data_IF_798673593802
#
_entry.id   IF_798673593802
#
_cell.length_a   1.000
_cell.length_b   1.000
_cell.length_c   1.000
_cell.angle_alpha   90.00
_cell.angle_beta   90.00
_cell.angle_gamma   90.00
#
_symmetry.space_group_name_H-M   'P 1'
#
loop_
_entity.id
_entity.type
_entity.pdbx_description
1 polymer ?
#
# COMPACT_ATOMS: atom_id res chain seq x y z
N UNK A 1 4.31 -6.03 24.86
CA UNK A 1 4.63 -6.14 23.49
C UNK A 1 4.96 -6.76 22.64
N UNK A 2 3.84 -7.22 21.78
CA UNK A 2 3.90 -8.64 20.97
C UNK A 2 4.90 -8.08 19.80
N UNK A 3 6.28 -9.16 19.79
CA UNK A 3 7.16 -8.81 18.75
C UNK A 3 6.36 -9.01 17.60
N UNK A 4 6.10 -7.52 16.50
CA UNK A 4 5.63 -8.41 15.41
C UNK A 4 6.55 -9.46 14.86
N UNK A 5 6.26 -10.80 14.07
CA UNK A 5 6.92 -11.70 13.87
C UNK A 5 7.77 -11.05 12.72
N UNK A 6 8.60 -11.85 12.66
CA UNK A 6 9.71 -11.56 11.36
C UNK A 6 8.69 -12.02 9.63
N UNK A 7 8.72 -10.95 9.48
CA UNK A 7 8.26 -11.04 8.11
C UNK A 7 9.04 -10.87 6.38
N UNK A 8 9.03 -11.80 5.50
CA UNK A 8 9.24 -12.53 4.90
C UNK A 8 8.59 -11.67 3.25
N UNK A 9 9.01 -11.00 2.68
CA UNK A 9 8.11 -10.70 1.45
C UNK A 9 8.68 -11.70 0.29
N UNK A 10 8.11 -12.26 -0.51
CA UNK A 10 8.53 -13.28 -1.45
C UNK A 10 7.46 -12.97 -3.16
N UNK A 11 8.17 -12.32 -3.90
CA UNK A 11 7.76 -11.93 -5.11
C UNK A 11 8.66 -12.81 -6.28
N UNK A 12 7.61 -12.98 -7.32
CA UNK A 12 8.46 -13.84 -8.45
C UNK A 12 10.17 -13.49 -8.60
N UNK A 13 10.47 -12.04 -8.32
CA UNK A 13 11.35 -11.24 -8.36
C UNK A 13 12.51 -10.93 -7.82
N UNK A 14 11.38 -10.82 -6.42
CA UNK A 14 12.20 -10.28 -5.05
C UNK A 14 12.04 -10.95 -3.87
N UNK A 15 13.18 -10.75 -3.09
CA UNK A 15 12.91 -11.70 -1.68
C UNK A 15 13.57 -10.72 -0.66
N UNK A 16 12.96 -10.25 0.03
CA UNK A 16 13.22 -9.55 1.08
C UNK A 16 12.99 -9.65 2.28
N UNK A 17 13.78 -9.27 3.41
CA UNK A 17 13.18 -9.55 4.77
C UNK A 17 12.19 -7.96 5.08
N UNK A 18 11.54 -7.97 5.80
CA UNK A 18 11.27 -6.39 6.08
C UNK A 18 11.45 -6.58 7.84
N UNK A 19 11.86 -5.09 8.02
CA UNK A 19 12.31 -4.43 9.17
C UNK A 19 11.48 -5.30 10.82
N UNK A 20 11.82 -5.16 11.92
CA UNK A 20 11.12 -5.52 12.92
C UNK A 20 10.20 -4.04 13.02
N UNK A 21 9.25 -4.15 12.68
CA UNK A 21 8.53 -2.69 13.42
C UNK A 21 7.79 -3.14 14.99
N UNK A 22 7.68 -2.07 15.74
CA UNK A 22 6.44 -2.29 16.57
C UNK A 22 5.18 -1.29 16.56
N UNK A 23 4.88 -0.94 15.38
CA UNK A 23 3.97 -0.42 15.62
C UNK A 23 3.09 -1.23 14.23
N UNK A 24 1.99 -1.20 14.15
CA UNK A 24 1.27 -1.88 13.21
C UNK A 24 0.83 -1.12 12.29
N UNK A 25 0.31 0.54 11.98
CA UNK A 25 0.40 1.39 10.97
C UNK A 25 1.47 1.67 10.34
N UNK A 26 2.83 1.85 10.85
CA UNK A 26 4.10 1.68 10.69
C UNK A 26 4.65 0.25 9.67
N UNK A 27 4.05 -0.72 10.23
CA UNK A 27 4.71 -1.91 9.59
C UNK A 27 3.33 -2.37 8.07
N UNK A 28 2.48 -1.96 8.33
CA UNK A 28 1.55 -1.87 7.03
C UNK A 28 1.66 -0.90 6.11
N UNK A 29 2.06 0.76 6.71
CA UNK A 29 2.83 1.41 5.25
C UNK A 29 4.01 0.76 4.80
N UNK A 30 5.25 0.31 5.41
CA UNK A 30 6.52 -0.24 5.25
C UNK A 30 6.32 -1.46 4.21
N UNK A 31 5.23 -2.64 4.27
CA UNK A 31 4.73 -3.39 3.66
C UNK A 31 3.63 -3.03 2.36
N UNK A 32 3.02 -2.02 2.10
CA UNK A 32 2.44 -1.30 1.25
C UNK A 32 3.50 -0.85 0.25
N UNK A 33 4.56 -0.29 0.61
CA UNK A 33 5.36 0.38 0.24
C UNK A 33 6.15 -0.53 -0.87
N UNK A 34 6.64 -1.68 -0.22
CA UNK A 34 7.47 -2.87 -1.13
C UNK A 34 6.61 -3.38 -1.93
N UNK A 35 5.66 -3.51 -1.67
CA UNK A 35 4.25 -4.35 -2.65
C UNK A 35 4.30 -3.51 -3.80
N UNK A 36 3.72 -2.24 -3.09
CA UNK A 36 3.52 -0.95 -4.47
C UNK A 36 4.78 -1.06 -5.73
N UNK A 37 5.98 -1.09 -5.25
CA UNK A 37 6.95 -0.74 -5.62
C UNK A 37 7.26 -2.21 -6.94
N UNK A 38 7.05 -3.10 -6.25
CA UNK A 38 7.32 -4.21 -7.23
C UNK A 38 6.29 -4.45 -7.91
N UNK A 39 5.08 -4.32 -7.66
CA UNK A 39 3.85 -4.59 -8.73
C UNK A 39 4.44 -3.40 -10.19
N UNK A 40 4.92 -2.04 -9.21
CA UNK A 40 4.62 -0.98 -10.57
C UNK A 40 5.72 -1.19 -11.33
N UNK A 41 7.00 -2.12 -10.67
CA UNK A 41 8.23 -2.74 -11.77
C UNK A 41 7.68 -4.04 -12.50
N UNK A 42 6.82 -4.60 -12.08
CA UNK A 42 6.61 -5.68 -12.69
C UNK A 42 5.28 -5.54 -14.04
N UNK A 43 4.13 -4.30 -13.43
CA UNK A 43 3.34 -3.61 -14.26
C UNK A 43 3.48 -2.92 -15.40
N UNK A 44 4.85 -2.03 -15.43
CA UNK A 44 5.32 -1.01 -15.78
C UNK A 44 4.29 0.04 -16.14
N UNK A 45 3.55 0.15 -15.39
CA UNK A 45 2.12 1.00 -15.04
C UNK A 45 1.97 1.65 -13.70
N UNK A 46 1.10 2.55 -13.33
CA UNK A 46 0.71 2.77 -12.14
C UNK A 46 -0.60 2.06 -11.05
N UNK A 47 0.04 1.43 -10.04
CA UNK A 47 -0.35 0.35 -9.07
C UNK A 47 -0.40 1.33 -7.67
N UNK A 48 -1.02 0.85 -6.98
CA UNK A 48 -2.50 1.00 -7.39
C UNK A 48 -3.24 2.19 -8.07
N UNK A 49 -4.10 1.82 -9.06
CA UNK A 49 -4.58 3.19 -10.28
C UNK A 49 -5.33 4.07 -9.12
N UNK A 50 -5.09 5.45 -9.74
CA UNK A 50 -5.75 6.59 -9.17
C UNK A 50 -7.31 6.42 -10.20
N UNK A 51 -8.60 6.41 -9.23
CA UNK A 51 -10.00 6.29 -10.66
C UNK A 51 -9.71 7.49 -11.50
N UNK A 52 -9.39 8.77 -10.81
CA UNK A 52 -9.74 9.86 -11.20
C UNK A 52 -8.24 10.49 -12.04
N UNK A 53 -7.59 10.26 -12.31
CA UNK A 53 -5.93 9.93 -12.91
C UNK A 53 -4.82 9.74 -12.99
N UNK A 54 -4.38 9.85 -13.60
CA UNK A 54 -3.63 9.32 -14.79
C UNK A 54 -1.94 8.79 -13.53
N UNK A 55 -2.18 8.63 -12.41
CA UNK A 55 -0.96 8.18 -11.71
C UNK A 55 -1.05 7.10 -10.60
N UNK A 56 0.03 6.55 -9.98
CA UNK A 56 -0.54 5.61 -8.87
C UNK A 56 -0.65 6.58 -7.25
N UNK A 57 -1.82 5.68 -7.02
CA UNK A 57 -1.95 6.71 -5.00
C UNK A 57 -0.83 5.85 -4.44
N UNK A 58 -0.47 7.01 -3.34
CA UNK A 58 0.67 6.90 -2.73
C UNK A 58 -0.12 6.20 -1.42
N UNK A 59 1.20 6.13 -0.22
CA UNK A 59 0.57 6.32 0.79
C UNK A 59 0.48 7.96 1.91
N UNK A 60 -0.44 7.57 2.68
CA UNK A 60 -1.19 8.42 3.75
C UNK A 60 -1.61 7.51 4.37
N UNK A 61 -3.02 8.62 4.79
CA UNK A 61 -3.59 7.90 6.47
C UNK A 61 -4.93 8.85 6.45
N UNK A 62 -5.88 8.18 6.31
CA UNK A 62 -7.36 8.26 6.26
C UNK A 62 -7.18 9.24 7.33
N UNK A 63 -8.76 9.97 7.45
CA UNK A 63 -9.42 11.31 8.61
C UNK A 63 -8.89 10.39 9.78
N UNK A 64 -9.34 9.18 10.50
CA UNK A 64 -9.38 8.34 12.01
C UNK A 64 -7.94 7.84 11.32
N UNK A 65 -7.10 8.15 10.89
CA UNK A 65 -5.29 7.62 11.61
C UNK A 65 -4.89 6.62 10.82
N UNK A 66 -5.74 5.73 9.94
CA UNK A 66 -5.36 4.66 9.56
C UNK A 66 -4.70 4.45 7.63
N UNK A 67 -3.09 4.01 8.01
CA UNK A 67 -2.75 3.62 6.93
C UNK A 67 -3.62 3.70 5.31
N UNK A 68 -3.93 4.65 4.21
CA UNK A 68 -4.41 4.38 3.74
C UNK A 68 -3.73 4.54 1.88
N UNK A 69 -4.38 3.95 0.89
CA UNK A 69 -3.84 4.41 -0.51
C UNK A 69 -4.97 5.72 -0.58
N UNK A 70 -3.99 6.93 -0.94
CA UNK A 70 -4.75 8.27 -1.58
C UNK A 70 -4.16 8.96 -2.33
N UNK A 71 -4.74 9.60 -3.24
CA UNK A 71 -4.66 10.53 -4.28
C UNK A 71 -3.64 11.30 -3.99
N UNK A 72 -2.90 11.86 -4.19
CA UNK A 72 -2.00 13.08 -4.20
C UNK A 72 -2.94 14.40 -4.78
N UNK A 73 -3.53 14.26 -5.90
CA UNK A 73 -4.02 15.40 -6.01
C UNK A 73 -5.26 15.64 -5.70
N UNK A 74 -5.98 15.00 -5.18
CA UNK A 74 -7.15 14.72 -4.11
C UNK A 74 -7.74 13.61 -3.08
N UNK A 75 -7.00 14.60 -1.89
CA UNK A 75 -6.61 13.51 -1.04
C UNK A 75 -7.65 12.77 0.12
N UNK A 76 -8.90 13.78 -0.42
CA UNK A 76 -10.68 12.64 0.33
C UNK A 76 -10.96 11.12 -0.79
N UNK A 77 -10.06 11.26 -1.91
CA UNK A 77 -9.94 9.89 -2.20
C UNK A 77 -9.15 9.48 -1.58
N UNK A 78 -9.40 8.32 -0.68
CA UNK A 78 -8.70 7.27 0.39
C UNK A 78 -9.59 6.12 0.43
N UNK A 79 -8.37 5.09 0.61
CA UNK A 79 -9.01 3.64 1.01
C UNK A 79 -8.41 2.63 1.68
N UNK A 80 -8.39 2.72 2.77
CA UNK A 80 -7.63 1.95 4.03
C UNK A 80 -6.91 0.69 2.86
N UNK A 81 -5.25 0.68 3.46
CA UNK A 81 -4.90 -0.78 3.05
C UNK A 81 -5.59 -1.79 3.06
N UNK A 82 -5.60 -2.51 2.15
CA UNK A 82 -5.87 -4.23 2.51
C UNK A 82 -7.76 -4.27 1.77
N UNK A 83 -8.17 -2.82 1.84
CA UNK A 83 -9.40 -2.98 1.10
C UNK A 83 -10.03 -1.76 0.01
N UNK A 84 -8.58 -2.09 -0.70
CA UNK A 84 -9.09 -1.92 -2.41
C UNK A 84 -9.53 -2.28 -3.13
N UNK A 85 -9.89 -3.75 -2.87
CA UNK A 85 -10.71 -4.95 -3.84
C UNK A 85 -12.12 -4.76 -3.66
N UNK A 86 -12.18 -3.98 -2.26
CA UNK A 86 -13.70 -3.60 -1.66
C UNK A 86 -14.39 -2.79 -2.14
N UNK A 87 -13.78 -1.65 -2.42
CA UNK A 87 -14.79 -0.29 -2.78
C UNK A 87 -15.20 -0.21 -4.60
N UNK A 88 -16.55 -0.12 -4.77
CA UNK A 88 -17.27 -0.36 -5.46
C UNK A 88 -16.43 0.81 -7.17
N UNK A 89 -16.22 0.23 -7.81
CA UNK A 89 -15.88 1.00 -9.03
C UNK A 89 -13.58 1.24 -8.84
N UNK A 90 -12.99 0.25 -8.18
CA UNK A 90 -11.94 0.28 -8.44
C UNK A 90 -11.61 -1.30 -8.90
N UNK A 91 -10.64 -1.24 -9.49
CA UNK A 91 -10.21 -2.46 -10.45
C UNK A 91 -8.65 -2.64 -9.34
N UNK A 92 -8.43 -3.95 -9.32
CA UNK A 92 -6.98 -3.96 -8.61
C UNK A 92 -6.08 -4.99 -9.50
#
# INVERSE_FOLDING_TARGET
>A
MLAFPQMWLETPHSHRELPNLTDEDEAIVHLAEEVQDDIIEEVHGAWPPCPRHAHPLSLGDTDDGRPAWTCPDAPELSVPVGELGAQPGWTV
#
